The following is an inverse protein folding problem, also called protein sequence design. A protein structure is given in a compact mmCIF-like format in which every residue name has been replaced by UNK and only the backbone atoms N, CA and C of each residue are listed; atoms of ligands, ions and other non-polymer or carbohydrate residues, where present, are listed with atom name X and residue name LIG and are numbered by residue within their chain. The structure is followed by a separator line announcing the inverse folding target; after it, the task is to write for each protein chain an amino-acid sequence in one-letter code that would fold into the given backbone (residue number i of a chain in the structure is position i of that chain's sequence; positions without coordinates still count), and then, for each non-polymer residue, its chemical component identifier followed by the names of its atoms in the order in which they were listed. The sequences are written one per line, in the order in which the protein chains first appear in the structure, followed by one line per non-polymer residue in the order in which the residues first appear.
data_IF_006796832794
#
_entry.id   IF_006796832794
#
_cell.length_a   1.000
_cell.length_b   1.000
_cell.length_c   1.000
_cell.angle_alpha   90.00
_cell.angle_beta   90.00
_cell.angle_gamma   90.00
#
_symmetry.space_group_name_H-M   'P 1'
#
loop_
_entity.id
_entity.type
_entity.pdbx_description
1 polymer ?
#
# COMPACT_ATOMS: atom_id res chain seq x y z
N UNK A 1 -50.08 18.25 -10.45
CA UNK A 1 -50.37 17.05 -9.64
C UNK A 1 -48.59 16.94 -9.70
N UNK A 2 -47.80 17.07 -8.31
CA UNK A 2 -46.78 16.23 -8.19
C UNK A 2 -46.89 15.12 -7.69
N UNK A 3 -46.59 14.09 -8.03
CA UNK A 3 -46.26 12.90 -7.52
C UNK A 3 -44.87 13.00 -6.53
N UNK A 4 -44.68 12.75 -5.67
CA UNK A 4 -43.27 12.29 -4.67
C UNK A 4 -43.36 10.86 -5.35
N UNK A 5 -42.37 10.34 -6.11
CA UNK A 5 -41.82 9.06 -6.35
C UNK A 5 -40.66 9.20 -5.40
N UNK A 6 -40.75 9.23 -4.55
CA UNK A 6 -39.18 8.74 -3.53
C UNK A 6 -39.11 7.81 -2.72
N UNK A 7 -39.68 6.42 -3.29
CA UNK A 7 -39.40 4.93 -2.83
C UNK A 7 -39.00 3.97 -3.92
N UNK A 8 -38.24 3.21 -3.81
CA UNK A 8 -37.64 1.95 -4.34
C UNK A 8 -38.82 1.07 -4.79
N UNK A 9 -39.83 1.21 -3.87
CA UNK A 9 -41.31 0.29 -4.16
C UNK A 9 -41.90 0.37 -5.20
N UNK A 10 -42.08 1.46 -5.78
CA UNK A 10 -42.42 2.15 -6.99
C UNK A 10 -42.16 1.84 -8.15
N UNK A 11 -41.30 1.28 -8.56
CA UNK A 11 -39.75 1.28 -9.32
C UNK A 11 -40.09 -0.37 -10.27
N UNK A 12 -40.53 -0.46 -11.46
CA UNK A 12 -40.07 -2.01 -12.58
C UNK A 12 -39.03 -2.19 -12.28
N UNK A 13 -38.98 -4.09 -12.15
CA UNK A 13 -37.30 -4.45 -12.31
C UNK A 13 -36.66 -4.29 -13.10
N UNK A 14 -37.04 -3.77 -14.43
CA UNK A 14 -35.59 -3.40 -15.34
C UNK A 14 -35.23 -1.58 -15.09
N UNK A 15 -36.23 -0.98 -14.04
CA UNK A 15 -35.53 0.49 -13.54
C UNK A 15 -34.64 0.07 -12.48
N UNK A 16 -35.31 -0.71 -11.50
CA UNK A 16 -34.36 -1.23 -10.38
C UNK A 16 -32.77 -1.90 -10.73
N UNK A 17 -32.95 -2.48 -12.11
CA UNK A 17 -31.79 -2.74 -12.47
C UNK A 17 -30.79 -2.00 -12.94
N UNK A 18 -31.14 -1.06 -13.66
CA UNK A 18 -30.90 0.23 -14.15
C UNK A 18 -30.44 1.33 -13.22
N UNK A 19 -31.11 1.53 -12.17
CA UNK A 19 -30.74 2.22 -10.94
C UNK A 19 -29.63 2.17 -10.60
N UNK A 20 -29.49 0.20 -9.94
CA UNK A 20 -28.02 -0.14 -9.42
C UNK A 20 -27.12 0.20 -10.29
N UNK A 21 -27.00 -0.27 -11.53
CA UNK A 21 -25.65 0.12 -12.81
C UNK A 21 -25.43 1.29 -12.55
N UNK A 22 -26.42 2.19 -12.42
CA UNK A 22 -26.18 4.10 -12.25
C UNK A 22 -25.27 4.32 -10.83
N UNK A 23 -26.08 3.68 -9.97
CA UNK A 23 -25.46 3.60 -8.71
C UNK A 23 -23.80 3.12 -8.39
N UNK A 24 -23.45 1.90 -9.19
CA UNK A 24 -22.15 1.28 -8.81
C UNK A 24 -21.10 2.19 -9.78
N UNK A 25 -21.21 2.86 -11.19
CA UNK A 25 -21.14 3.50 -12.00
C UNK A 25 -20.20 4.84 -11.67
N UNK A 26 -21.49 5.58 -10.94
CA UNK A 26 -21.09 6.69 -10.22
C UNK A 26 -20.92 7.06 -8.77
N UNK A 27 -20.71 5.62 -8.40
CA UNK A 27 -20.19 5.75 -6.99
C UNK A 27 -21.35 6.81 -6.07
N UNK A 28 -22.74 7.20 -6.28
CA UNK A 28 -23.49 7.79 -5.78
C UNK A 28 -24.30 6.96 -4.58
N UNK A 29 -24.17 7.97 -3.27
CA UNK A 29 -24.65 7.37 -2.68
C UNK A 29 -26.61 7.48 -2.01
N UNK A 30 -26.76 8.34 -3.06
CA UNK A 30 -28.18 8.76 -2.84
C UNK A 30 -29.06 8.38 -3.67
N UNK A 31 -29.99 7.29 -3.20
CA UNK A 31 -30.80 6.93 -3.79
C UNK A 31 -32.70 7.87 -4.56
N UNK A 32 -32.58 8.96 -3.98
CA UNK A 32 -33.69 9.91 -4.17
C UNK A 32 -33.24 10.73 -5.57
N UNK A 33 -31.74 10.86 -5.57
CA UNK A 33 -31.35 11.90 -6.39
C UNK A 33 -30.68 10.79 -7.80
N UNK A 34 -30.34 9.69 -7.67
CA UNK A 34 -30.15 8.96 -8.48
C UNK A 34 -31.55 8.69 -9.62
N UNK A 35 -32.62 8.21 -8.65
CA UNK A 35 -33.83 7.93 -9.57
C UNK A 35 -34.52 9.38 -10.12
N UNK A 36 -34.22 10.97 -9.70
CA UNK A 36 -34.61 11.72 -10.04
C UNK A 36 -33.64 12.07 -11.22
N UNK A 37 -32.64 11.95 -11.41
CA UNK A 37 -31.78 12.00 -12.43
C UNK A 37 -32.24 10.88 -13.85
N UNK A 38 -32.32 9.39 -13.76
CA UNK A 38 -32.85 8.61 -14.06
C UNK A 38 -33.97 8.81 -14.88
N UNK A 39 -34.80 9.47 -14.10
CA UNK A 39 -36.38 10.26 -14.84
C UNK A 39 -36.29 11.50 -15.76
N UNK A 40 -35.18 12.10 -15.50
CA UNK A 40 -34.99 12.85 -16.36
C UNK A 40 -34.79 13.02 -17.81
N UNK A 41 -34.08 11.63 -17.78
CA UNK A 41 -33.07 11.33 -18.57
C UNK A 41 -33.91 9.89 -19.07
N UNK A 42 -35.19 10.02 -18.80
CA UNK A 42 -36.31 8.89 -19.05
C UNK A 42 -35.48 7.27 -19.01
N UNK A 43 -35.34 6.85 -18.70
CA UNK A 43 -34.00 5.79 -18.02
C UNK A 43 -33.47 4.91 -18.82
N UNK A 44 -32.42 6.20 -19.96
CA UNK A 44 -31.73 5.79 -20.34
C UNK A 44 -30.37 6.03 -19.84
N UNK A 45 -29.52 4.51 -19.67
CA UNK A 45 -28.40 4.81 -19.08
C UNK A 45 -27.28 5.86 -18.98
N UNK A 46 -26.50 5.54 -20.29
CA UNK A 46 -25.70 6.56 -21.14
C UNK A 46 -25.99 7.58 -21.19
N UNK A 47 -27.26 8.45 -21.47
CA UNK A 47 -27.23 9.91 -20.89
C UNK A 47 -27.60 10.41 -19.95
N UNK A 48 -27.83 9.54 -18.87
CA UNK A 48 -28.14 9.69 -17.36
C UNK A 48 -26.52 9.47 -17.23
N UNK A 49 -25.46 8.55 -17.29
CA UNK A 49 -24.32 9.06 -17.26
C UNK A 49 -23.51 10.40 -17.59
N UNK A 50 -23.89 10.35 -18.83
CA UNK A 50 -22.78 11.78 -19.10
C UNK A 50 -23.51 12.86 -18.89
N UNK A 51 -24.70 12.59 -18.34
CA UNK A 51 -25.52 13.87 -17.53
C UNK A 51 -24.70 13.93 -16.17
N UNK A 52 -24.31 13.12 -15.25
CA UNK A 52 -23.78 12.90 -14.17
C UNK A 52 -22.54 13.22 -13.76
N UNK A 53 -21.53 12.95 -15.51
CA UNK A 53 -20.61 13.37 -15.21
C UNK A 53 -20.18 14.52 -15.72
N UNK A 54 -20.84 15.34 -16.63
CA UNK A 54 -21.09 16.74 -16.86
C UNK A 54 -21.23 17.17 -15.19
N UNK A 55 -22.46 16.89 -14.44
CA UNK A 55 -22.59 17.51 -13.28
C UNK A 55 -21.32 17.37 -12.34
N UNK A 56 -20.69 16.34 -12.44
CA UNK A 56 -19.54 15.88 -11.32
C UNK A 56 -18.06 16.61 -11.73
N UNK A 57 -18.26 16.92 -13.45
CA UNK A 57 -17.57 18.04 -13.85
C UNK A 57 -18.13 19.39 -13.05
N UNK A 58 -19.16 20.03 -12.93
CA UNK A 58 -19.49 20.98 -12.73
C UNK A 58 -19.55 21.38 -11.10
N UNK A 59 -19.45 20.00 -10.30
CA UNK A 59 -19.86 20.30 -8.94
C UNK A 59 -18.21 19.38 -7.90
N UNK A 60 -17.41 18.64 -8.75
CA UNK A 60 -16.23 18.06 -8.30
C UNK A 60 -14.93 18.49 -8.65
N UNK A 61 -14.74 19.49 -7.60
CA UNK A 61 -13.03 19.49 -7.15
C UNK A 61 -13.19 19.86 -5.50
N UNK A 62 -13.06 18.55 -5.55
CA UNK A 62 -13.26 17.83 -3.92
C UNK A 62 -13.23 16.52 -3.40
N UNK A 63 -11.32 15.52 -4.20
CA UNK A 63 -11.64 15.06 -3.58
C UNK A 63 -11.07 13.72 -4.02
N UNK A 64 -10.20 13.21 -4.20
CA UNK A 64 -10.39 11.07 -4.33
C UNK A 64 -10.00 10.75 -5.39
N UNK A 65 -8.83 10.56 -5.78
CA UNK A 65 -7.48 9.66 -6.72
C UNK A 65 -8.00 8.18 -6.09
N UNK A 66 -9.22 7.43 -7.16
CA UNK A 66 -8.98 6.02 -6.88
C UNK A 66 -8.10 5.48 -7.28
N UNK A 67 -6.98 5.25 -6.48
CA UNK A 67 -6.40 4.30 -7.26
C UNK A 67 -6.41 3.19 -6.18
N UNK A 68 -6.47 2.00 -7.18
CA UNK A 68 -7.04 0.30 -6.45
C UNK A 68 -5.68 0.19 -5.81
N UNK A 69 -6.03 -0.29 -4.42
CA UNK A 69 -5.07 -1.09 -3.84
C UNK A 69 -6.21 -2.11 -3.09
N UNK A 70 -5.71 -3.34 -3.03
CA UNK A 70 -6.28 -4.23 -2.16
C UNK A 70 -5.00 -4.49 -1.23
N UNK A 71 -5.69 -4.22 0.54
CA UNK A 71 -5.47 -5.37 1.44
C UNK A 71 -6.11 -5.12 3.08
N UNK A 72 -7.01 -6.15 3.41
CA UNK A 72 -6.53 -6.38 4.79
C UNK A 72 -7.07 -6.16 6.11
N UNK A 73 -7.91 -6.59 7.08
CA UNK A 73 -8.57 -5.93 8.12
C UNK A 73 -7.33 -5.14 9.43
N UNK A 74 -7.70 -4.45 10.26
CA UNK A 74 -7.28 -3.80 11.20
C UNK A 74 -7.27 -4.76 12.55
N UNK A 75 -6.26 -5.34 13.13
CA UNK A 75 -5.64 -5.51 14.14
C UNK A 75 -5.99 -5.17 15.72
N UNK A 76 -6.22 -5.85 16.62
CA UNK A 76 -7.08 -5.22 18.02
C UNK A 76 -6.02 -4.98 18.62
N UNK A 77 -6.36 -3.60 19.38
CA UNK A 77 -5.80 -3.09 20.13
C UNK A 77 -6.15 -3.10 21.48
N UNK A 78 -5.58 -3.84 22.74
CA UNK A 78 -5.42 -3.72 24.06
C UNK A 78 -3.86 -3.48 24.87
N UNK A 79 -3.83 -1.91 25.13
CA UNK A 79 -2.94 -2.04 26.44
C UNK A 79 -3.52 -0.75 27.42
N UNK A 80 -3.22 -2.05 28.54
CA UNK A 80 -3.08 -1.14 30.06
C UNK A 80 -1.45 -1.13 30.52
N UNK A 81 -1.42 0.10 30.75
CA UNK A 81 -0.37 0.26 31.93
C UNK A 81 0.92 -0.17 32.26
N UNK A 82 1.86 0.08 32.49
CA UNK A 82 2.65 0.37 33.65
C UNK A 82 3.82 1.02 33.37
N UNK A 83 4.26 2.46 34.00
CA UNK A 83 5.20 3.34 33.74
C UNK A 83 6.93 3.06 34.27
N UNK A 84 7.65 3.02 34.22
CA UNK A 84 8.99 3.62 35.08
C UNK A 84 10.19 4.62 34.33
N UNK A 85 10.33 5.93 35.02
CA UNK A 85 11.49 6.60 35.22
C UNK A 85 12.37 6.83 33.91
N UNK A 86 12.82 8.20 34.22
CA UNK A 86 13.58 9.11 33.34
C UNK A 86 15.13 9.06 34.57
N UNK A 87 16.50 9.31 33.99
CA UNK A 87 16.36 10.72 34.23
C UNK A 87 18.01 11.39 33.06
N UNK A 88 17.77 12.49 32.71
CA UNK A 88 18.25 13.94 32.36
C UNK A 88 19.70 13.77 31.51
N UNK A 89 19.59 14.70 30.66
CA UNK A 89 20.51 15.66 30.47
C UNK A 89 20.45 16.69 29.22
N UNK A 90 20.71 18.04 30.21
CA UNK A 90 20.34 19.50 29.98
C UNK A 90 21.22 19.37 28.07
N UNK A 91 20.15 20.51 27.29
CA UNK A 91 21.10 21.92 27.18
C UNK A 91 19.95 22.72 26.46
N UNK A 92 20.39 24.23 26.86
CA UNK A 92 19.65 25.38 27.18
C UNK A 92 19.91 25.93 25.63
N UNK A 93 19.12 26.61 24.88
CA UNK A 93 18.87 28.10 24.23
C UNK A 93 19.34 29.59 25.12
N UNK A 94 19.68 30.74 24.47
CA UNK A 94 19.95 31.62 25.75
C UNK A 94 18.67 32.61 24.66
N UNK A 95 18.47 33.30 25.93
CA UNK A 95 17.73 34.21 25.80
C UNK A 95 18.11 35.71 25.67
N UNK A 96 17.36 36.83 25.21
CA UNK A 96 17.60 38.32 25.41
C UNK A 96 16.38 39.04 26.04
N UNK A 97 16.53 39.59 26.47
CA UNK A 97 15.43 40.68 27.64
C UNK A 97 15.62 42.18 27.29
N UNK A 98 14.46 42.66 27.21
CA UNK A 98 14.28 44.07 27.74
C UNK A 98 12.65 44.53 27.27
N UNK A 99 11.87 45.12 27.99
CA UNK A 99 12.29 45.68 29.36
C UNK A 99 10.67 47.01 29.77
N UNK A 100 10.24 46.85 30.05
CA UNK A 100 9.24 47.83 30.79
C UNK A 100 8.90 49.02 30.06
N UNK A 101 7.51 49.53 30.30
CA UNK A 101 6.12 49.81 31.34
C UNK A 101 5.19 50.00 31.01
N UNK A 102 4.32 49.73 31.99
CA UNK A 102 2.62 50.34 31.86
C UNK A 102 2.82 51.57 32.84
N UNK A 103 1.27 52.21 33.44
CA UNK A 103 0.16 51.69 33.16
C UNK A 103 -1.22 52.14 33.42
N UNK A 104 -2.05 51.42 33.34
CA UNK A 104 -3.66 51.90 33.49
C UNK A 104 -3.68 52.53 34.35
N UNK A 105 -5.43 52.67 35.07
CA UNK A 105 -6.65 52.38 34.68
C UNK A 105 -7.96 53.80 34.66
N UNK A 106 -9.22 53.45 34.39
CA UNK A 106 -10.26 54.12 34.93
C UNK A 106 -11.09 53.36 34.14
N UNK A 107 -12.13 52.70 34.88
CA UNK A 107 -13.55 52.31 34.76
C UNK A 107 -14.74 53.54 34.72
N UNK A 108 -15.47 53.29 34.13
CA UNK A 108 -17.02 52.60 35.03
C UNK A 108 -18.38 53.50 33.88
N UNK A 109 -18.91 52.35 33.55
CA UNK A 109 -20.41 52.64 34.13
C UNK A 109 -21.37 52.08 35.21
N UNK A 110 -22.37 53.05 35.29
CA UNK A 110 -23.43 52.44 34.64
C UNK A 110 -24.95 53.44 34.67
N UNK A 111 -25.89 52.77 34.35
CA UNK A 111 -27.70 53.36 34.67
C UNK A 111 -28.07 54.31 34.16
N UNK A 112 -29.39 54.11 33.25
CA UNK A 112 -31.22 53.59 33.61
C UNK A 112 -31.75 54.66 33.57
N UNK A 113 -32.65 54.75 32.36
CA UNK A 113 -33.82 55.70 32.55
C UNK A 113 -34.49 56.91 32.72
N UNK A 114 -35.27 57.43 32.25
CA UNK A 114 -36.64 57.31 32.21
C UNK A 114 -37.73 58.44 31.09
N UNK A 115 -38.84 58.00 30.87
CA UNK A 115 -40.29 58.92 30.75
C UNK A 115 -39.82 60.20 29.49
N UNK A 116 -41.45 59.91 28.82
CA UNK A 116 -41.87 61.26 28.26
C UNK A 116 -42.25 61.22 26.55
N UNK A 117 -43.56 60.71 26.30
CA UNK A 117 -44.48 60.97 25.12
C UNK A 117 -45.32 62.49 25.30
N UNK A 118 -46.14 62.55 24.91
CA UNK A 118 -46.37 62.01 23.24
C UNK A 118 -47.14 63.34 22.19
N UNK A 119 -47.54 63.33 21.30
CA UNK A 119 -48.32 63.47 20.60
C UNK A 119 -48.06 63.08 18.92
N UNK A 120 -48.85 62.75 17.76
CA UNK A 120 -50.20 62.29 17.47
C UNK A 120 -50.68 62.32 16.21
N UNK A 121 -51.02 61.08 15.77
CA UNK A 121 -51.76 60.87 14.24
C UNK A 121 -51.48 59.58 13.63
N UNK A 122 -53.11 58.69 13.44
CA UNK A 122 -53.46 58.15 12.79
C UNK A 122 -52.38 56.60 11.74
N UNK A 123 -52.48 55.66 11.88
CA UNK A 123 -54.02 54.55 11.28
C UNK A 123 -54.24 55.09 10.05
N UNK A 124 -53.85 53.75 9.02
CA UNK A 124 -54.49 52.18 9.92
C UNK A 124 -53.98 51.28 9.31
N UNK A 125 -53.85 50.15 9.06
CA UNK A 125 -53.95 48.57 8.55
C UNK A 125 -55.24 48.45 7.86
N UNK A 126 -55.13 46.96 6.92
CA UNK A 126 -56.07 46.27 6.88
C UNK A 126 -55.42 45.13 5.30
N UNK A 127 -55.17 44.34 5.76
CA UNK A 127 -55.24 43.10 4.73
C UNK A 127 -55.81 42.49 3.62
N UNK A 128 -55.80 40.95 3.31
CA UNK A 128 -56.49 41.24 1.60
C UNK A 128 -57.07 40.41 1.21
N UNK A 129 -57.76 39.99 -0.15
CA UNK A 129 -58.93 38.91 -0.17
C UNK A 129 -58.84 38.82 -1.82
N UNK A 130 -58.18 37.46 -2.08
CA UNK A 130 -58.54 37.10 -3.81
C UNK A 130 -59.83 36.55 -4.00
N UNK A 131 -60.20 36.17 -4.96
CA UNK A 131 -61.42 35.74 -5.66
C UNK A 131 -61.16 35.94 -6.89
N UNK A 132 -61.49 35.22 -8.11
CA UNK A 132 -61.75 35.25 -9.27
C UNK A 132 -62.94 35.78 -9.81
N UNK A 133 -63.31 35.87 -11.00
CA UNK A 133 -64.19 35.73 -12.15
C UNK A 133 -63.46 35.32 -13.58
N UNK A 134 -63.65 34.38 -14.44
CA UNK A 134 -63.13 34.54 -15.79
C UNK A 134 -64.21 35.19 -16.99
N UNK A 135 -63.81 35.65 -18.15
CA UNK A 135 -64.57 35.05 -19.51
C UNK A 135 -64.64 36.46 -20.26
N UNK A 136 -64.12 36.57 -21.68
CA UNK A 136 -65.08 36.98 -22.64
C UNK A 136 -64.46 38.18 -23.27
N UNK A 137 -64.19 37.34 -24.86
CA UNK A 137 -63.86 38.21 -25.78
C UNK A 137 -62.45 38.96 -26.37
N UNK A 138 -62.06 38.47 -27.37
CA UNK A 138 -61.09 38.56 -28.36
C UNK A 138 -61.87 39.80 -29.23
N UNK A 139 -60.92 40.71 -29.99
CA UNK A 139 -61.34 41.84 -31.08
C UNK A 139 -61.56 43.19 -30.78
N UNK A 140 -61.19 44.25 -31.51
CA UNK A 140 -61.20 44.86 -32.47
C UNK A 140 -59.45 45.54 -32.43
N UNK A 141 -59.25 45.69 -33.73
CA UNK A 141 -57.76 46.34 -34.65
C UNK A 141 -57.94 47.78 -34.95
N UNK A 142 -57.36 48.21 -36.09
CA UNK A 142 -56.27 47.49 -36.62
C UNK A 142 -54.89 48.70 -37.61
N UNK A 143 -53.96 47.91 -37.96
CA UNK A 143 -53.48 47.85 -39.02
C UNK A 143 -52.56 49.43 -39.37
N UNK A 144 -51.09 49.17 -39.07
CA UNK A 144 -50.28 49.66 -40.47
C UNK A 144 -48.82 48.93 -40.84
N UNK A 145 -49.78 48.29 -41.91
CA UNK A 145 -48.23 47.21 -42.43
C UNK A 145 -46.55 47.89 -42.49
N UNK A 146 -45.61 46.99 -41.57
CA UNK A 146 -44.58 46.71 -42.04
C UNK A 146 -44.14 45.49 -42.47
N UNK A 147 -44.08 45.50 -44.05
CA UNK A 147 -43.16 44.08 -44.20
C UNK A 147 -41.97 44.23 -43.44
N UNK A 148 -42.21 42.89 -43.17
CA UNK A 148 -40.88 42.29 -42.42
C UNK A 148 -40.20 41.69 -43.84
N UNK A 149 -39.33 42.60 -44.30
CA UNK A 149 -38.08 41.94 -45.39
C UNK A 149 -38.13 40.16 -45.35
N UNK A 150 -38.19 39.97 -46.46
CA UNK A 150 -38.03 38.28 -46.77
C UNK A 150 -36.41 37.80 -46.60
N UNK A 151 -35.28 39.20 -46.80
CA UNK A 151 -34.00 38.78 -46.10
C UNK A 151 -33.94 38.07 -44.80
N UNK A 152 -34.83 38.57 -43.58
CA UNK A 152 -34.89 38.14 -42.18
C UNK A 152 -34.70 37.07 -41.63
N UNK A 153 -35.12 35.94 -42.71
CA UNK A 153 -35.54 34.54 -42.87
C UNK A 153 -34.44 34.00 -43.45
N UNK A 154 -33.78 34.00 -43.32
CA UNK A 154 -32.08 33.51 -43.95
C UNK A 154 -31.22 33.30 -42.43
N UNK A 155 -31.73 32.77 -41.63
CA UNK A 155 -30.24 32.45 -40.05
C UNK A 155 -30.02 31.30 -40.27
N UNK A 156 -29.23 31.06 -41.83
CA UNK A 156 -28.11 30.42 -41.64
C UNK A 156 -27.37 30.05 -40.49
N UNK A 157 -26.88 28.72 -39.88
CA UNK A 157 -25.52 29.00 -39.22
C UNK A 157 -24.47 29.37 -39.81
N UNK A 158 -24.09 30.76 -39.36
CA UNK A 158 -22.75 31.17 -40.14
C UNK A 158 -22.23 30.57 -39.73
N UNK A 159 -20.75 29.68 -39.86
CA UNK A 159 -20.23 29.11 -39.06
C UNK A 159 -18.72 30.14 -38.56
N UNK A 160 -18.55 30.03 -37.26
CA UNK A 160 -17.70 30.83 -37.18
C UNK A 160 -16.25 31.34 -37.76
N UNK A 161 -16.08 30.53 -39.10
CA UNK A 161 -14.76 30.62 -39.56
C UNK A 161 -15.27 31.72 -40.48
N UNK A 162 -16.86 31.75 -41.19
CA UNK A 162 -17.05 32.63 -42.33
C UNK A 162 -17.47 34.21 -42.15
N UNK A 163 -17.43 34.16 -40.57
CA UNK A 163 -17.72 35.35 -39.91
C UNK A 163 -16.29 35.89 -39.90
N UNK A 164 -15.35 35.39 -39.40
CA UNK A 164 -14.01 36.04 -38.71
C UNK A 164 -13.31 36.34 -40.70
N UNK A 165 -13.44 35.31 -41.84
CA UNK A 165 -13.49 35.91 -42.76
C UNK A 165 -14.10 37.26 -44.03
N UNK A 166 -15.42 37.09 -43.27
CA UNK A 166 -15.85 38.03 -43.85
C UNK A 166 -15.49 39.47 -43.24
N UNK A 167 -15.23 39.59 -42.05
CA UNK A 167 -14.19 40.50 -40.76
C UNK A 167 -13.06 40.96 -41.76
N UNK A 168 -12.40 39.84 -41.76
CA UNK A 168 -11.26 40.26 -42.83
C UNK A 168 -11.25 40.35 -44.25
N UNK A 169 -12.45 40.46 -44.57
CA UNK A 169 -12.44 41.15 -46.19
C UNK A 169 -12.71 42.47 -45.70
N UNK A 170 -13.90 42.61 -44.84
CA UNK A 170 -14.35 44.50 -45.19
C UNK A 170 -12.88 45.15 -44.17
N UNK A 171 -12.43 44.62 -43.39
CA UNK A 171 -11.41 45.12 -42.33
C UNK A 171 -10.17 44.81 -42.91
N UNK A 172 -9.73 45.73 -43.49
CA UNK A 172 -7.45 45.61 -43.09
C UNK A 172 -7.16 45.54 -42.08
N UNK A 173 -5.63 44.71 -41.72
CA UNK A 173 -4.93 45.10 -41.00
C UNK A 173 -5.93 44.53 -39.03
N UNK A 174 -6.71 43.68 -39.17
CA UNK A 174 -7.07 43.38 -37.77
C UNK A 174 -6.01 42.11 -37.04
N UNK A 175 -6.42 42.16 -35.86
CA UNK A 175 -5.98 41.03 -34.85
C UNK A 175 -6.19 39.71 -35.49
N UNK A 176 -4.96 38.34 -35.37
CA UNK A 176 -5.37 37.54 -35.47
C UNK A 176 -6.39 36.68 -35.02
N UNK A 177 -7.37 36.63 -35.08
CA UNK A 177 -8.89 35.90 -34.46
C UNK A 177 -8.99 34.27 -35.06
N UNK A 178 -8.96 33.39 -34.16
CA UNK A 178 -9.40 32.27 -34.15
C UNK A 178 -10.27 31.56 -34.48
N UNK A 179 -10.27 31.19 -35.64
CA UNK A 179 -11.39 30.22 -36.66
C UNK A 179 -12.11 29.28 -36.36
N UNK A 180 -12.95 29.25 -34.77
CA UNK A 180 -13.20 28.21 -34.34
C UNK A 180 -14.87 28.59 -33.69
N UNK A 181 -15.37 27.81 -32.74
CA UNK A 181 -16.06 27.95 -31.65
C UNK A 181 -15.44 28.83 -30.66
N UNK A 182 -16.58 29.28 -29.38
CA UNK A 182 -15.95 29.91 -28.42
C UNK A 182 -15.09 29.02 -27.60
N UNK A 183 -15.72 28.17 -27.53
CA UNK A 183 -15.62 26.87 -26.70
C UNK A 183 -14.08 25.85 -26.80
N UNK A 184 -14.01 26.17 -28.41
CA UNK A 184 -12.44 25.54 -28.93
C UNK A 184 -11.44 26.74 -28.90
N UNK A 185 -11.76 28.17 -28.96
CA UNK A 185 -10.69 29.22 -28.63
C UNK A 185 -10.37 29.07 -27.14
N UNK A 186 -11.52 28.80 -25.91
CA UNK A 186 -11.12 28.54 -24.89
C UNK A 186 -10.35 27.82 -24.75
N UNK A 187 -10.79 26.07 -25.62
CA UNK A 187 -9.55 24.85 -25.12
C UNK A 187 -8.04 25.58 -25.69
N UNK A 188 -8.34 25.98 -26.85
CA UNK A 188 -6.75 26.28 -27.01
C UNK A 188 -6.18 27.99 -26.22
N UNK A 189 -6.76 28.08 -25.39
CA UNK A 189 -5.98 29.13 -24.57
C UNK A 189 -5.85 28.58 -23.22
N UNK A 190 -6.75 27.46 -23.20
CA UNK A 190 -5.95 26.87 -21.70
C UNK A 190 -4.61 25.94 -22.01
N UNK A 191 -4.84 25.27 -23.52
CA UNK A 191 -3.79 24.44 -24.21
C UNK A 191 -1.97 25.53 -24.02
N UNK A 192 -2.59 26.51 -24.38
CA UNK A 192 -1.39 27.76 -24.49
C UNK A 192 -0.96 28.68 -23.44
N UNK A 193 -1.87 28.07 -21.79
CA UNK A 193 -1.57 29.12 -20.93
C UNK A 193 -1.63 30.01 -21.18
N UNK A 194 -2.67 31.11 -21.70
CA UNK A 194 -2.58 32.36 -22.62
C UNK A 194 -4.22 32.58 -22.10
N UNK A 195 -4.32 34.35 -21.72
CA UNK A 195 -5.56 34.49 -21.58
C UNK A 195 -6.75 34.92 -23.15
N UNK A 196 -8.12 34.62 -22.98
CA UNK A 196 -8.49 34.94 -24.03
C UNK A 196 -9.37 36.30 -24.11
N UNK A 197 -9.00 37.14 -25.47
CA UNK A 197 -9.48 37.78 -25.83
C UNK A 197 -10.54 38.01 -26.67
N UNK A 198 -11.89 38.59 -26.62
CA UNK A 198 -13.08 38.75 -27.33
C UNK A 198 -13.81 39.60 -27.67
N UNK A 199 -13.88 39.65 -28.74
CA UNK A 199 -14.57 40.87 -29.62
C UNK A 199 -15.66 40.21 -30.08
N UNK A 200 -16.89 41.53 -29.47
CA UNK A 200 -18.20 40.83 -29.90
C UNK A 200 -18.86 42.09 -31.25
N UNK A 201 -18.89 41.72 -32.15
CA UNK A 201 -19.55 42.83 -33.24
C UNK A 201 -20.76 42.99 -33.50
N UNK A 202 -21.50 44.15 -33.51
CA UNK A 202 -22.75 44.05 -33.43
C UNK A 202 -22.60 45.21 -34.65
N UNK A 203 -23.82 44.35 -35.89
CA UNK A 203 -23.55 45.41 -37.24
C UNK A 203 -24.62 46.62 -37.26
N UNK A 204 -25.26 46.27 -36.41
CA UNK A 204 -26.55 47.37 -36.57
C UNK A 204 -25.97 49.01 -35.42
N UNK A 205 -25.20 48.82 -34.68
CA UNK A 205 -24.59 49.47 -33.97
C UNK A 205 -23.46 51.11 -34.31
N UNK A 206 -23.58 52.17 -33.94
CA UNK A 206 -23.12 53.57 -35.36
C UNK A 206 -21.71 53.02 -34.74
N UNK A 207 -21.16 53.07 -33.43
CA UNK A 207 -20.17 53.56 -33.41
C UNK A 207 -18.94 52.03 -33.28
N UNK A 208 -19.65 50.28 -33.74
CA UNK A 208 -18.41 49.61 -34.41
C UNK A 208 -18.04 50.18 -35.47
N UNK A 209 -17.69 50.76 -36.51
CA UNK A 209 -16.92 50.92 -37.48
C UNK A 209 -15.92 51.61 -36.96
N UNK A 210 -16.40 52.72 -36.16
CA UNK A 210 -15.34 54.09 -35.78
C UNK A 210 -14.41 53.02 -34.91
N UNK A 211 -14.79 52.12 -33.85
CA UNK A 211 -14.32 51.45 -32.90
C UNK A 211 -13.04 50.41 -33.49
N UNK A 212 -13.42 49.67 -34.96
CA UNK A 212 -13.26 48.81 -35.25
C UNK A 212 -11.98 49.93 -35.91
N UNK A 213 -11.38 50.87 -36.59
CA UNK A 213 -10.93 51.34 -37.54
C UNK A 213 -10.00 52.28 -36.40
N UNK A 214 -10.33 52.70 -35.63
CA UNK A 214 -9.36 53.90 -34.54
C UNK A 214 -8.76 52.95 -33.77
N UNK A 215 -9.76 51.65 -32.90
CA UNK A 215 -9.02 51.00 -31.92
C UNK A 215 -8.32 49.54 -32.16
N UNK A 216 -8.95 48.43 -32.84
CA UNK A 216 -8.52 47.30 -33.16
C UNK A 216 -7.74 47.31 -34.80
N UNK A 217 -7.75 48.19 -35.82
CA UNK A 217 -6.31 48.23 -36.31
C UNK A 217 -5.65 49.04 -36.22
N UNK A 218 -5.41 49.37 -35.24
CA UNK A 218 -3.88 49.98 -34.50
C UNK A 218 -3.07 49.30 -34.41
N UNK A 219 -1.68 49.63 -34.94
CA UNK A 219 -0.88 48.79 -35.06
C UNK A 219 -0.24 48.06 -33.77
N UNK A 220 -0.28 49.26 -32.73
CA UNK A 220 0.41 48.68 -31.03
C UNK A 220 -0.90 47.85 -30.38
N UNK A 221 -2.32 48.11 -30.57
CA UNK A 221 -3.03 47.22 -30.19
C UNK A 221 -3.15 45.55 -31.19
N UNK A 222 -2.94 45.75 -31.98
CA UNK A 222 -3.00 44.52 -32.80
C UNK A 222 -1.75 43.53 -32.35
N UNK A 223 -0.43 44.18 -32.18
CA UNK A 223 0.79 43.70 -31.84
C UNK A 223 0.79 42.96 -30.31
N UNK A 224 0.00 43.70 -29.45
CA UNK A 224 0.26 43.62 -28.23
C UNK A 224 -1.49 42.27 -28.14
N UNK A 225 -2.24 42.37 -28.44
CA UNK A 225 -2.76 41.44 -29.01
C UNK A 225 -2.66 39.83 -29.26
N UNK A 226 -2.05 39.68 -30.65
CA UNK A 226 -1.01 39.02 -30.98
C UNK A 226 -0.30 38.26 -30.28
N UNK A 227 0.32 39.02 -29.80
CA UNK A 227 1.89 38.72 -28.97
C UNK A 227 1.44 37.84 -27.37
N UNK A 228 0.12 38.49 -26.60
CA UNK A 228 0.03 37.95 -25.45
C UNK A 228 -1.61 37.18 -25.48
N UNK A 229 -2.34 37.35 -25.88
CA UNK A 229 -3.91 36.81 -25.89
C UNK A 229 -4.13 35.78 -27.48
N UNK A 230 -5.14 34.98 -26.63
CA UNK A 230 -5.97 34.16 -27.87
C UNK A 230 -7.24 35.32 -28.30
N UNK A 231 -6.84 35.50 -29.38
CA UNK A 231 -7.77 36.47 -29.95
C UNK A 231 -9.07 35.72 -30.54
N UNK A 232 -10.64 35.96 -29.77
CA UNK A 232 -11.83 35.22 -30.70
C UNK A 232 -12.64 36.61 -30.59
N UNK A 233 -13.47 36.74 -32.28
CA UNK A 233 -14.25 37.60 -32.62
C UNK A 233 -15.84 37.08 -32.69
N UNK A 234 -16.95 37.48 -32.29
CA UNK A 234 -18.15 36.55 -32.42
C UNK A 234 -18.99 37.72 -32.97
N UNK A 235 -20.21 37.20 -33.86
CA UNK A 235 -21.23 38.41 -34.35
C UNK A 235 -22.77 38.18 -33.49
N UNK A 236 -23.44 39.08 -32.78
CA UNK A 236 -24.29 39.05 -32.02
C UNK A 236 -25.71 38.24 -32.58
N UNK A 237 -25.49 37.99 -33.80
CA UNK A 237 -26.61 37.08 -34.79
C UNK A 237 -26.25 35.78 -34.67
N UNK A 238 -25.07 35.06 -34.14
CA UNK A 238 -24.61 33.89 -33.94
C UNK A 238 -25.32 33.57 -32.26
N UNK A 239 -25.64 32.24 -32.07
CA UNK A 239 -26.42 31.58 -31.25
C UNK A 239 -25.75 31.70 -30.20
N UNK A 240 -24.24 30.92 -30.40
CA UNK A 240 -22.74 30.95 -29.29
C UNK A 240 -22.75 32.11 -28.57
N UNK A 241 -22.25 33.52 -29.57
CA UNK A 241 -22.16 34.34 -28.98
C UNK A 241 -22.93 35.14 -27.91
N UNK A 242 -24.31 35.02 -28.77
CA UNK A 242 -25.81 35.80 -28.39
C UNK A 242 -25.43 34.90 -26.59
N UNK A 243 -25.37 33.53 -26.04
CA UNK A 243 -25.02 32.97 -24.96
C UNK A 243 -24.08 33.79 -24.30
N UNK A 244 -23.28 33.55 -25.17
CA UNK A 244 -21.64 34.45 -24.08
C UNK A 244 -22.20 36.00 -23.87
N UNK A 245 -23.00 36.69 -24.26
CA UNK A 245 -23.14 38.31 -24.10
C UNK A 245 -24.34 37.92 -22.82
N UNK A 246 -24.68 36.85 -22.70
CA UNK A 246 -26.00 36.72 -21.93
C UNK A 246 -25.22 36.95 -20.39
N UNK A 247 -24.65 35.61 -20.84
CA UNK A 247 -23.38 35.25 -19.52
C UNK A 247 -22.51 36.31 -19.20
N UNK A 248 -21.54 37.31 -19.56
CA UNK A 248 -21.07 38.44 -19.37
C UNK A 248 -21.83 39.58 -19.62
N UNK A 249 -23.63 39.76 -19.27
CA UNK A 249 -24.19 40.39 -18.98
C UNK A 249 -24.04 41.61 -19.61
N UNK A 250 -23.17 41.69 -21.05
CA UNK A 250 -22.96 42.45 -21.85
C UNK A 250 -25.14 43.56 -22.67
N UNK A 251 -24.27 44.50 -21.74
CA UNK A 251 -25.70 45.86 -22.37
C UNK A 251 -25.16 46.81 -23.15
N UNK A 252 -24.34 46.80 -23.82
CA UNK A 252 -23.30 47.69 -24.91
C UNK A 252 -22.46 47.27 -25.53
N UNK A 253 -22.27 48.04 -26.85
CA UNK A 253 -21.72 47.44 -27.97
C UNK A 253 -21.05 49.08 -28.90
N UNK A 254 -19.69 48.89 -29.57
CA UNK A 254 -19.02 47.55 -29.22
C UNK A 254 -18.16 46.65 -28.23
N UNK A 255 -18.34 46.07 -27.88
CA UNK A 255 -17.96 45.44 -26.42
C UNK A 255 -16.76 44.34 -26.59
N UNK A 256 -15.83 44.67 -25.91
CA UNK A 256 -14.30 43.42 -25.21
C UNK A 256 -14.34 43.29 -24.02
N UNK A 257 -13.87 41.55 -24.16
CA UNK A 257 -13.49 40.98 -22.88
C UNK A 257 -12.56 40.36 -23.19
N UNK A 258 -12.28 40.29 -21.32
CA UNK A 258 -11.03 39.31 -21.46
C UNK A 258 -11.31 38.41 -20.88
N UNK A 259 -11.31 37.11 -20.80
CA UNK A 259 -11.46 35.71 -20.21
C UNK A 259 -10.22 35.33 -19.79
N UNK A 260 -9.80 34.87 -18.54
CA UNK A 260 -8.91 33.78 -18.02
C UNK A 260 -9.70 32.28 -18.20
N UNK A 261 -9.28 31.37 -19.32
CA UNK A 261 -10.09 30.24 -19.47
C UNK A 261 -9.76 29.53 -18.36
N UNK A 262 -8.69 29.27 -17.46
CA UNK A 262 -8.55 28.53 -16.40
C UNK A 262 -9.29 28.70 -14.76
N UNK A 263 -10.01 29.85 -15.12
CA UNK A 263 -11.11 30.00 -13.92
C UNK A 263 -12.49 29.87 -13.96
N UNK A 264 -12.40 28.31 -12.80
CA UNK A 264 -13.43 27.70 -12.77
C UNK A 264 -14.40 28.49 -12.44
N UNK A 265 -14.66 29.29 -11.82
CA UNK A 265 -15.61 29.85 -11.40
C UNK A 265 -15.78 31.51 -11.07
N UNK A 266 -17.43 31.82 -11.95
CA UNK A 266 -18.48 33.00 -12.28
C UNK A 266 -18.32 34.09 -11.02
N UNK A 267 -17.08 34.23 -10.12
CA UNK A 267 -17.58 34.88 -8.83
C UNK A 267 -16.98 36.10 -9.12
N UNK A 268 -16.09 36.35 -10.51
CA UNK A 268 -15.61 37.83 -10.69
C UNK A 268 -15.76 38.58 -11.44
N UNK A 269 -16.46 39.18 -12.45
CA UNK A 269 -17.00 39.95 -12.94
C UNK A 269 -15.76 39.68 -14.08
N UNK A 270 -15.40 39.21 -15.69
CA UNK A 270 -14.75 39.11 -16.05
C UNK A 270 -14.23 40.96 -16.65
N UNK A 271 -13.18 41.11 -16.39
CA UNK A 271 -12.81 42.78 -17.26
C UNK A 271 -13.57 43.09 -18.85
N UNK A 272 -14.18 43.58 -18.91
CA UNK A 272 -15.52 43.78 -20.41
C UNK A 272 -15.31 45.59 -20.09
N UNK A 273 -15.19 46.21 -21.71
CA UNK A 273 -15.65 47.81 -21.78
C UNK A 273 -15.91 47.27 -23.03
N UNK A 274 -17.10 48.29 -22.97
CA UNK A 274 -18.59 48.80 -23.70
C UNK A 274 -18.49 50.30 -24.30
N UNK A 275 -18.82 50.30 -25.33
CA UNK A 275 -18.38 51.49 -26.25
C UNK A 275 -17.70 52.03 -26.76
N UNK A 276 -17.06 53.20 -27.59
CA UNK A 276 -15.93 53.84 -28.15
C UNK A 276 -14.51 53.14 -27.33
N UNK A 277 -13.69 52.64 -27.45
CA UNK A 277 -12.38 52.55 -26.74
C UNK A 277 -10.80 53.28 -27.28
N UNK A 278 -10.52 54.04 -26.88
CA UNK A 278 -9.16 54.68 -27.35
C UNK A 278 -8.11 53.90 -27.71
N UNK A 279 -7.03 53.82 -28.43
CA UNK A 279 -6.06 52.86 -28.43
C UNK A 279 -4.98 52.72 -27.55
N UNK A 280 -4.58 53.76 -27.23
CA UNK A 280 -3.41 54.10 -25.41
C UNK A 280 -4.34 53.71 -24.38
N UNK A 281 -5.54 54.03 -24.24
CA UNK A 281 -6.49 53.25 -23.21
C UNK A 281 -6.43 51.99 -23.16
N UNK A 282 -6.66 51.32 -24.17
CA UNK A 282 -7.13 49.55 -24.45
C UNK A 282 -5.75 49.31 -24.39
N UNK A 283 -4.10 49.52 -24.58
CA UNK A 283 -3.06 49.21 -24.33
C UNK A 283 -2.94 48.71 -22.91
N UNK A 284 -2.91 49.87 -22.50
CA UNK A 284 -3.08 50.01 -20.85
C UNK A 284 -3.96 48.94 -20.11
N UNK A 285 -5.20 49.43 -20.48
CA UNK A 285 -6.19 48.17 -20.22
C UNK A 285 -5.90 46.75 -20.51
N UNK A 286 -5.07 46.31 -21.47
CA UNK A 286 -4.76 45.14 -21.86
C UNK A 286 -3.64 44.73 -20.85
N UNK A 287 -2.61 45.81 -20.44
CA UNK A 287 -1.43 45.33 -19.45
C UNK A 287 -2.13 44.93 -18.54
N UNK A 288 -2.89 46.02 -17.55
CA UNK A 288 -3.51 45.61 -16.29
C UNK A 288 -3.84 44.32 -16.33
N UNK A 289 -5.04 43.87 -16.93
CA UNK A 289 -5.83 43.08 -17.16
C UNK A 289 -4.58 41.65 -17.30
N UNK A 290 -3.93 41.93 -18.34
CA UNK A 290 -2.72 40.94 -18.46
C UNK A 290 -2.36 40.58 -17.15
N UNK A 291 -2.02 41.53 -16.14
CA UNK A 291 -0.74 41.48 -14.98
C UNK A 291 -1.72 40.86 -14.45
N UNK A 292 -2.94 41.25 -14.09
CA UNK A 292 -3.92 40.35 -13.08
C UNK A 292 -3.66 38.81 -13.50
N UNK A 293 -4.32 38.42 -14.72
CA UNK A 293 -3.89 36.93 -14.81
C UNK A 293 -2.90 35.92 -15.32
N UNK A 294 -2.18 36.59 -15.36
CA UNK A 294 -0.78 36.00 -15.50
C UNK A 294 -0.06 35.48 -13.98
N UNK A 295 -0.66 36.89 -13.54
CA UNK A 295 -0.10 36.34 -11.65
C UNK A 295 -1.09 35.00 -11.14
N UNK A 296 -2.22 35.00 -11.38
CA UNK A 296 -3.33 34.19 -11.33
C UNK A 296 -2.60 32.44 -11.84
N UNK A 297 -2.57 32.60 -13.41
CA UNK A 297 -1.77 31.63 -14.40
C UNK A 297 -1.00 31.24 -13.54
N UNK A 298 0.12 32.01 -13.09
CA UNK A 298 1.54 31.06 -12.77
C UNK A 298 1.08 30.68 -11.04
N UNK A 299 -0.17 31.35 -10.70
CA UNK A 299 -0.44 30.11 -8.98
C UNK A 299 -0.81 29.16 -9.62
N UNK A 300 -1.76 28.82 -10.07
CA UNK A 300 -2.47 27.92 -10.51
C UNK A 300 -1.60 26.94 -11.53
N UNK A 301 -0.64 27.21 -12.16
CA UNK A 301 0.68 26.45 -12.69
C UNK A 301 1.65 25.90 -11.42
N UNK A 302 2.02 27.03 -10.25
CA UNK A 302 3.03 26.26 -9.58
C UNK A 302 2.05 25.44 -8.47
N UNK A 303 1.16 25.62 -8.39
CA UNK A 303 0.12 24.72 -7.57
C UNK A 303 -0.16 23.53 -8.42
N UNK A 304 -0.41 23.27 -9.10
CA UNK A 304 -0.54 22.50 -10.29
C UNK A 304 1.49 21.76 -10.52
N UNK A 305 1.93 21.83 -10.58
CA UNK A 305 3.58 21.78 -10.63
C UNK A 305 4.38 20.47 -9.28
N UNK A 306 3.51 21.42 -8.02
CA UNK A 306 3.31 20.76 -6.82
C UNK A 306 2.55 19.97 -6.67
N UNK A 307 1.46 20.02 -6.87
CA UNK A 307 0.29 18.80 -6.84
C UNK A 307 1.09 17.81 -7.67
N UNK A 308 1.65 17.56 -8.30
CA UNK A 308 2.49 16.65 -9.47
C UNK A 308 3.69 15.91 -8.91
N UNK A 309 4.59 17.29 -7.98
CA UNK A 309 5.95 16.66 -7.70
C UNK A 309 5.69 15.73 -6.25
N UNK A 310 4.61 16.08 -5.63
CA UNK A 310 4.63 15.55 -4.30
C UNK A 310 3.70 14.33 -4.46
N UNK A 311 2.66 13.75 -5.81
CA UNK A 311 2.27 12.25 -6.43
C UNK A 311 3.56 11.39 -6.70
N UNK A 312 4.68 12.24 -7.18
CA UNK A 312 5.76 11.62 -8.12
C UNK A 312 6.85 11.07 -6.47
N UNK A 313 7.30 12.32 -5.64
CA UNK A 313 7.58 11.90 -4.24
C UNK A 313 7.02 10.92 -3.56
N UNK A 314 5.92 10.57 -3.50
CA UNK A 314 5.30 9.72 -2.93
C UNK A 314 5.40 8.23 -3.33
N UNK A 315 5.39 8.27 -4.78
CA UNK A 315 5.31 7.24 -5.91
C UNK A 315 6.77 6.22 -5.65
N UNK A 316 8.07 6.95 -5.72
CA UNK A 316 9.19 7.25 -5.56
C UNK A 316 9.48 6.25 -3.87
N UNK A 317 8.79 6.71 -2.88
CA UNK A 317 9.18 6.35 -1.69
C UNK A 317 8.46 4.90 -1.70
N UNK A 318 6.98 4.89 -1.71
CA UNK A 318 6.48 3.74 -2.05
C UNK A 318 7.06 2.41 -2.52
N UNK A 319 7.94 2.59 -3.62
CA UNK A 319 8.42 1.82 -4.15
C UNK A 319 9.72 1.47 -3.28
N UNK A 320 10.41 2.61 -3.39
CA UNK A 320 11.73 2.15 -2.26
C UNK A 320 11.10 1.65 -0.86
N UNK A 321 10.20 1.94 -0.47
CA UNK A 321 9.66 0.89 0.53
C UNK A 321 9.54 -0.78 0.46
N UNK A 322 8.79 -0.67 -1.00
CA UNK A 322 8.31 -2.04 -1.02
C UNK A 322 9.94 -2.94 -1.15
N UNK A 323 10.68 -2.41 -1.88
CA UNK A 323 12.31 -2.82 -2.58
C UNK A 323 12.85 -3.20 -0.97
N UNK A 324 13.02 -2.47 -0.20
CA UNK A 324 13.25 -2.73 1.33
C UNK A 324 12.57 -3.75 2.38
N UNK A 325 12.05 -3.56 2.05
CA UNK A 325 10.58 -4.51 3.05
C UNK A 325 10.63 -6.23 2.37
N UNK A 326 11.01 -6.24 0.83
CA UNK A 326 11.47 -7.69 -0.05
C UNK A 326 12.71 -7.86 0.35
N UNK A 327 13.85 -6.82 0.31
CA UNK A 327 15.25 -7.17 1.03
C UNK A 327 14.64 -8.00 2.31
N UNK A 328 14.34 -7.17 3.52
CA UNK A 328 14.57 -7.65 4.82
C UNK A 328 13.89 -8.81 4.94
N UNK A 329 12.51 -9.53 4.07
CA UNK A 329 12.22 -10.40 4.00
C UNK A 329 13.03 -12.00 3.79
N UNK A 330 13.72 -11.79 2.56
CA UNK A 330 14.87 -12.58 1.67
C UNK A 330 15.74 -12.75 2.54
N UNK A 331 16.47 -11.80 3.53
CA UNK A 331 17.39 -12.08 4.63
C UNK A 331 17.03 -12.76 5.69
N UNK A 332 15.60 -12.43 6.23
CA UNK A 332 14.91 -13.66 6.76
C UNK A 332 14.73 -14.62 7.04
N UNK A 333 14.25 -14.73 5.29
CA UNK A 333 14.12 -16.51 5.13
C UNK A 333 15.80 -16.84 4.73
N UNK A 334 16.69 -16.30 4.55
CA UNK A 334 17.67 -16.87 4.18
C UNK A 334 18.59 -17.23 5.49
N UNK A 335 18.55 -16.28 6.28
CA UNK A 335 18.47 -16.59 7.78
C UNK A 335 18.07 -17.95 8.71
N UNK A 336 16.99 -17.95 8.61
CA UNK A 336 16.18 -19.22 8.92
C UNK A 336 16.45 -20.73 8.28
N UNK A 337 16.85 -20.40 6.92
CA UNK A 337 17.51 -21.45 5.94
C UNK A 337 18.85 -21.95 6.68
N UNK A 338 19.30 -20.97 7.01
CA UNK A 338 20.64 -21.17 7.20
C UNK A 338 20.80 -21.72 8.92
N UNK A 339 19.91 -21.33 9.83
CA UNK A 339 19.28 -21.62 10.76
C UNK A 339 18.66 -23.24 10.88
N UNK A 340 17.91 -23.89 10.07
CA UNK A 340 17.71 -25.11 9.76
C UNK A 340 18.68 -26.09 9.46
N UNK A 341 19.46 -25.52 7.96
CA UNK A 341 20.67 -26.52 7.85
C UNK A 341 21.44 -26.49 9.15
N UNK A 342 21.89 -25.69 9.93
CA UNK A 342 22.89 -25.83 10.95
C UNK A 342 22.09 -26.95 12.21
N UNK A 343 20.61 -26.87 12.44
CA UNK A 343 20.09 -27.55 13.17
C UNK A 343 20.25 -29.31 12.76
N UNK A 344 19.66 -29.06 11.41
CA UNK A 344 19.85 -30.72 10.84
C UNK A 344 21.20 -31.26 10.83
N UNK A 345 22.39 -30.20 10.66
CA UNK A 345 23.78 -31.03 10.63
C UNK A 345 23.82 -31.17 11.95
N UNK A 346 23.71 -30.35 12.97
CA UNK A 346 23.71 -30.62 14.63
C UNK A 346 23.12 -31.97 15.49
N UNK A 347 22.19 -32.01 14.65
CA UNK A 347 21.42 -33.68 14.89
C UNK A 347 22.22 -34.43 14.37
N UNK A 348 22.54 -34.59 12.99
CA UNK A 348 22.97 -35.64 12.20
C UNK A 348 24.49 -35.97 12.96
N UNK A 349 25.13 -34.83 13.51
CA UNK A 349 26.26 -34.65 14.27
C UNK A 349 25.84 -35.71 15.51
N UNK A 350 25.60 -35.44 16.48
CA UNK A 350 25.17 -36.26 17.60
C UNK A 350 24.51 -37.41 17.30
N UNK A 351 23.72 -37.66 16.39
CA UNK A 351 23.06 -38.69 16.10
C UNK A 351 24.57 -39.76 15.71
N UNK A 352 25.60 -39.71 14.83
CA UNK A 352 26.84 -39.63 14.61
C UNK A 352 27.55 -40.30 15.85
N UNK A 353 27.80 -39.62 17.11
CA UNK A 353 28.08 -39.34 18.00
C UNK A 353 27.81 -40.60 18.87
N UNK A 354 26.27 -40.55 19.15
CA UNK A 354 25.77 -41.62 19.68
C UNK A 354 25.93 -42.85 19.14
N UNK A 355 25.76 -43.37 17.99
CA UNK A 355 25.97 -44.64 17.48
C UNK A 355 27.55 -45.36 17.83
N UNK A 356 28.55 -43.98 17.52
CA UNK A 356 29.59 -44.53 18.12
C UNK A 356 29.98 -44.55 19.60
N UNK A 357 29.39 -44.02 20.28
CA UNK A 357 29.58 -44.39 21.77
C UNK A 357 28.64 -45.49 22.35
N UNK A 358 27.53 -46.00 21.72
CA UNK A 358 27.07 -47.13 22.07
C UNK A 358 28.07 -48.26 21.52
N UNK A 359 28.17 -48.45 20.15
CA UNK A 359 29.00 -49.54 19.70
C UNK A 359 30.28 -49.53 20.94
N UNK A 360 31.46 -48.59 21.71
CA UNK A 360 31.94 -48.19 22.25
C UNK A 360 31.45 -49.37 24.02
N UNK A 361 30.35 -49.01 24.12
CA UNK A 361 29.60 -49.07 25.25
C UNK A 361 29.33 -50.59 25.47
N UNK A 362 28.88 -51.28 23.60
CA UNK A 362 28.56 -52.69 23.51
C UNK A 362 29.76 -53.38 23.95
N UNK A 363 31.03 -52.87 23.03
CA UNK A 363 32.39 -53.60 23.28
C UNK A 363 32.75 -53.79 24.39
N UNK A 364 32.79 -52.54 25.36
CA UNK A 364 32.95 -52.47 27.04
C UNK A 364 32.47 -53.88 27.96
N UNK A 365 31.21 -53.68 27.36
CA UNK A 365 30.21 -54.40 28.23
C UNK A 365 30.78 -56.09 27.77
N UNK A 366 30.81 -56.15 26.56
CA UNK A 366 31.13 -57.62 26.02
C UNK A 366 32.85 -57.60 26.84
N UNK A 367 33.83 -57.15 26.59
CA UNK A 367 34.99 -57.61 27.43
C UNK A 367 34.91 -57.27 29.20
N UNK A 368 33.88 -57.04 29.68
CA UNK A 368 33.95 -56.53 30.83
C UNK A 368 33.44 -58.54 31.24
N UNK A 369 31.89 -58.76 30.57
CA UNK A 369 31.44 -60.09 30.49
C UNK A 369 32.44 -61.43 30.40
N UNK A 370 33.10 -60.90 29.69
CA UNK A 370 34.22 -62.18 29.16
C UNK A 370 35.14 -62.24 30.68
N UNK A 371 35.54 -60.76 31.13
CA UNK A 371 36.42 -61.19 32.32
C UNK A 371 35.67 -61.89 33.75
N UNK A 372 34.83 -61.89 33.59
CA UNK A 372 33.41 -61.89 34.87
C UNK A 372 33.72 -63.13 34.57
N UNK A 373 33.00 -63.56 33.45
CA UNK A 373 32.91 -65.21 33.47
C UNK A 373 34.36 -65.94 33.56
N UNK A 374 35.65 -65.67 33.43
CA UNK A 374 37.00 -65.81 33.35
C UNK A 374 36.93 -66.04 35.53
N UNK A 375 36.00 -65.24 35.95
CA UNK A 375 36.93 -64.65 37.28
C UNK A 375 35.62 -65.88 38.02
N UNK A 376 34.49 -65.64 37.74
CA UNK A 376 33.64 -67.31 37.96
C UNK A 376 34.35 -68.70 38.12
N UNK A 377 34.48 -69.09 36.44
CA UNK A 377 35.33 -70.28 36.46
C UNK A 377 36.85 -70.46 37.70
N UNK A 378 37.14 -69.27 38.06
CA UNK A 378 38.54 -68.95 39.05
C UNK A 378 37.57 -68.85 40.28
N UNK A 379 36.85 -68.92 41.05
CA UNK A 379 36.15 -69.08 41.87
C UNK A 379 35.34 -70.53 41.98
N UNK A 380 34.37 -71.33 40.96
CA UNK A 380 34.16 -72.43 41.11
C UNK A 380 35.40 -73.86 41.27
N UNK A 381 36.58 -73.46 40.72
CA UNK A 381 37.79 -73.85 41.52
C UNK A 381 38.19 -74.83 42.47
N UNK A 382 37.87 -73.34 43.66
CA UNK A 382 37.84 -73.62 45.06
C UNK A 382 39.03 -73.76 45.69
N UNK A 383 39.45 -73.61 46.65
CA UNK A 383 40.52 -73.92 47.25
C UNK A 383 41.58 -75.51 47.69
N UNK A 384 42.82 -75.39 47.60
CA UNK A 384 43.61 -76.48 47.34
C UNK A 384 43.22 -77.86 48.87
N UNK A 385 42.98 -78.94 48.99
CA UNK A 385 42.90 -79.64 49.23
C UNK A 385 43.42 -80.34 50.39
N UNK A 386 43.59 -80.27 51.51
CA UNK A 386 44.73 -80.43 52.72
C UNK A 386 45.19 -81.85 52.13
N UNK A 387 46.65 -82.81 52.38
CA UNK A 387 46.74 -83.61 52.38
C UNK A 387 46.48 -84.72 53.12
N UNK A 388 45.27 -85.64 52.32
CA UNK A 388 45.23 -86.96 53.12
C UNK A 388 44.92 -87.55 52.07
N UNK A 389 44.42 -89.11 52.23
CA UNK A 389 43.68 -90.23 51.70
C UNK A 389 43.04 -89.70 50.43
N UNK A 390 42.87 -90.28 49.13
CA UNK A 390 42.16 -89.65 48.09
C UNK A 390 42.62 -88.43 47.22
N UNK A 391 43.51 -87.66 47.67
CA UNK A 391 44.10 -86.77 47.14
C UNK A 391 45.23 -86.70 46.30
N UNK A 392 45.34 -86.15 44.51
CA UNK A 392 45.86 -86.42 43.65
C UNK A 392 46.50 -85.09 43.28
N UNK A 393 48.16 -85.49 43.71
CA UNK A 393 48.55 -84.30 43.35
C UNK A 393 48.50 -83.72 41.51
N UNK A 394 48.55 -82.90 41.23
CA UNK A 394 48.36 -82.61 39.65
C UNK A 394 49.84 -81.53 39.50
N UNK A 395 50.28 -81.57 38.44
CA UNK A 395 51.76 -80.75 38.03
C UNK A 395 51.11 -80.50 36.17
N UNK A 396 51.12 -79.87 36.07
CA UNK A 396 50.67 -79.42 34.57
C UNK A 396 52.08 -78.02 34.03
N UNK A 397 52.55 -78.73 33.35
CA UNK A 397 53.65 -77.51 32.80
C UNK A 397 53.44 -77.11 31.30
N UNK A 398 53.48 -75.73 31.23
CA UNK A 398 53.15 -75.19 30.01
C UNK A 398 54.21 -74.80 29.17
N UNK A 399 53.74 -74.17 27.82
CA UNK A 399 55.06 -74.15 27.03
C UNK A 399 55.86 -72.71 27.48
N UNK A 400 55.50 -72.12 28.54
CA UNK A 400 56.71 -71.08 28.96
C UNK A 400 57.38 -72.13 29.56
N UNK A 401 57.28 -73.07 29.95
CA UNK A 401 58.20 -73.99 30.60
C UNK A 401 58.32 -74.01 32.21
N UNK A 402 56.65 -73.20 32.72
CA UNK A 402 56.35 -72.79 33.93
C UNK A 402 55.47 -74.57 34.53
N UNK A 403 55.74 -74.34 35.69
CA UNK A 403 54.87 -75.61 36.46
C UNK A 403 53.63 -75.04 37.21
N UNK A 404 52.39 -75.28 36.86
CA UNK A 404 51.25 -75.51 37.67
C UNK A 404 51.75 -76.46 38.59
N UNK A 405 51.73 -76.47 39.92
CA UNK A 405 51.19 -77.56 40.86
C UNK A 405 50.38 -77.76 41.91
N UNK A 406 49.22 -78.47 41.99
CA UNK A 406 47.89 -77.61 42.69
C UNK A 406 47.07 -79.63 42.95
N UNK A 407 46.79 -79.15 44.15
CA UNK A 407 46.50 -80.73 44.61
C UNK A 407 44.99 -80.89 44.15
N UNK A 408 44.25 -81.95 44.07
CA UNK A 408 42.77 -82.03 43.48
C UNK A 408 41.75 -83.52 44.22
N UNK A 409 41.04 -83.29 44.72
CA UNK A 409 40.58 -84.43 44.73
C UNK A 409 40.18 -85.53 43.99
N UNK A 410 40.30 -87.13 44.77
CA UNK A 410 40.15 -88.39 43.33
C UNK A 410 38.88 -88.16 42.48
N UNK A 411 37.48 -87.27 43.19
CA UNK A 411 36.35 -87.24 42.32
C UNK A 411 36.38 -86.01 41.49
N UNK A 412 37.42 -84.91 41.72
CA UNK A 412 37.45 -83.65 40.25
C UNK A 412 37.64 -84.67 39.00
N UNK A 413 36.88 -83.28 38.47
CA UNK A 413 36.57 -83.59 36.70
C UNK A 413 37.67 -83.23 36.03
N UNK A 414 38.17 -83.60 35.20
CA UNK A 414 38.94 -82.96 33.85
C UNK A 414 38.28 -81.19 33.43
N UNK A 415 37.09 -80.65 33.77
CA UNK A 415 36.78 -79.64 33.77
C UNK A 415 37.60 -78.39 34.53
N UNK A 416 37.65 -79.03 35.57
CA UNK A 416 38.81 -78.18 36.59
C UNK A 416 40.12 -78.47 36.52
N UNK A 417 40.50 -78.71 35.63
CA UNK A 417 41.79 -78.98 35.44
C UNK A 417 42.28 -78.07 34.48
N UNK A 418 41.40 -78.07 33.16
CA UNK A 418 40.97 -76.96 32.17
C UNK A 418 40.37 -75.55 32.77
N UNK A 419 39.84 -75.41 33.76
CA UNK A 419 39.43 -73.93 34.43
C UNK A 419 40.54 -73.31 34.79
N UNK A 420 41.77 -74.90 35.59
CA UNK A 420 42.33 -74.48 36.65
C UNK A 420 43.69 -73.59 34.87
N UNK A 421 44.14 -74.41 34.17
CA UNK A 421 44.50 -73.82 32.71
C UNK A 421 43.69 -72.27 32.08
N UNK A 422 42.90 -72.24 32.07
CA UNK A 422 42.28 -70.59 31.35
C UNK A 422 42.41 -69.81 32.18
N UNK A 423 42.23 -69.94 33.71
CA UNK A 423 42.27 -69.29 34.81
C UNK A 423 43.63 -68.55 34.86
N UNK A 424 45.03 -69.60 34.40
CA UNK A 424 45.86 -69.10 34.69
C UNK A 424 46.88 -67.52 34.43
N UNK A 425 45.90 -67.02 33.99
CA UNK A 425 46.34 -65.84 33.31
C UNK A 425 46.08 -64.45 34.38
N UNK A 426 44.73 -64.92 35.33
CA UNK A 426 44.85 -64.22 36.60
C UNK A 426 45.33 -64.77 37.74
N UNK A 427 46.05 -65.75 37.35
CA UNK A 427 47.21 -66.55 38.15
C UNK A 427 48.88 -65.96 38.68
N UNK A 428 49.11 -65.22 37.48
CA UNK A 428 50.65 -64.89 37.20
C UNK A 428 50.50 -63.24 36.80
N UNK A 429 51.31 -62.40 37.53
CA UNK A 429 51.12 -61.07 36.53
C UNK A 429 51.60 -60.94 35.45
N UNK A 430 52.31 -62.06 34.44
CA UNK A 430 52.97 -62.29 33.23
C UNK A 430 52.36 -63.27 32.62
N UNK A 431 51.30 -63.81 32.88
CA UNK A 431 50.52 -65.04 32.04
C UNK A 431 50.01 -64.25 31.08
N UNK A 432 50.72 -64.70 29.62
CA UNK A 432 50.52 -64.71 28.39
C UNK A 432 49.12 -65.68 27.79
N UNK A 433 47.94 -64.88 27.56
CA UNK A 433 46.38 -65.76 26.88
C UNK A 433 46.76 -66.73 25.82
N UNK A 434 47.05 -68.20 26.38
CA UNK A 434 46.86 -69.11 25.45
C UNK A 434 45.53 -69.54 25.28
N UNK A 435 45.32 -68.67 23.65
CA UNK A 435 44.11 -68.65 23.27
C UNK A 435 43.55 -70.43 22.28
N UNK A 436 44.55 -71.04 22.54
CA UNK A 436 44.40 -72.76 22.09
C UNK A 436 45.29 -73.48 22.30
N UNK A 437 44.79 -74.45 23.09
CA UNK A 437 46.05 -75.24 23.23
C UNK A 437 45.02 -76.84 23.84
N UNK A 438 46.05 -77.75 23.81
CA UNK A 438 45.37 -79.27 24.09
C UNK A 438 46.62 -79.82 25.18
N UNK A 439 45.59 -80.56 26.22
CA UNK A 439 46.13 -81.33 27.31
C UNK A 439 46.33 -82.48 27.19
N UNK A 440 47.82 -82.88 27.34
CA UNK A 440 48.71 -84.31 27.09
C UNK A 440 49.34 -84.55 28.17
N UNK A 441 49.46 -86.01 28.29
CA UNK A 441 50.02 -86.40 28.97
C UNK A 441 51.15 -87.33 28.71
N UNK A 442 52.17 -87.68 29.40
CA UNK A 442 53.55 -88.21 28.80
C UNK A 442 53.84 -89.27 28.80
N UNK A 443 53.03 -90.67 29.50
CA UNK A 443 52.93 -91.79 29.45
C UNK A 443 52.12 -92.46 30.36
N UNK A 444 50.97 -93.41 29.77
CA UNK A 444 50.88 -93.40 28.19
C UNK A 444 50.35 -91.72 28.05
N UNK A 445 50.72 -91.90 26.67
CA UNK A 445 50.32 -90.60 25.58
C UNK A 445 49.28 -90.48 25.46
N UNK A 446 47.92 -89.91 26.39
CA UNK A 446 46.71 -89.67 25.99
C UNK A 446 47.08 -87.99 25.93
N UNK A 447 46.23 -87.84 24.51
CA UNK A 447 45.11 -86.46 24.57
C UNK A 447 43.62 -86.60 25.44
N UNK A 448 43.48 -85.18 26.00
CA UNK A 448 42.64 -85.09 26.96
C UNK A 448 41.64 -83.88 26.44
N UNK A 449 40.38 -84.29 26.33
CA UNK A 449 39.65 -83.02 25.76
C UNK A 449 38.28 -83.48 26.59
N UNK A 450 38.01 -84.30 27.09
CA UNK A 450 36.60 -84.39 27.88
C UNK A 450 36.53 -83.90 28.97
N UNK A 451 36.07 -82.72 28.82
CA UNK A 451 35.80 -82.07 30.50
C UNK A 451 34.80 -82.67 31.26
N UNK A 452 34.33 -83.93 31.09
CA UNK A 452 32.81 -84.57 32.05
C UNK A 452 33.57 -85.94 32.94
N UNK A 453 35.27 -86.31 32.78
CA UNK A 453 35.35 -87.67 33.18
C UNK A 453 36.23 -86.57 34.53
N UNK A 454 36.20 -88.21 35.31
CA UNK A 454 37.12 -87.91 36.68
C UNK A 454 38.68 -88.27 36.96
N UNK A 455 39.35 -87.46 37.74
CA UNK A 455 40.85 -87.99 37.77
C UNK A 455 40.80 -89.70 38.48
N UNK A 456 39.73 -90.47 39.01
CA UNK A 456 39.40 -91.37 39.57
C UNK A 456 39.20 -92.68 38.11
N UNK A 457 38.52 -91.93 37.14
CA UNK A 457 37.75 -92.39 36.38
C UNK A 457 39.23 -92.79 35.12
N UNK A 458 39.98 -91.30 35.04
CA UNK A 458 41.26 -91.99 34.76
C UNK A 458 42.36 -92.75 34.77
N UNK A 459 41.90 -93.25 36.19
CA UNK A 459 42.89 -93.92 36.88
C UNK A 459 44.46 -93.29 37.51
N UNK A 460 44.21 -91.99 37.46
CA UNK A 460 45.64 -91.33 38.08
C UNK A 460 46.18 -92.13 39.57
N UNK A 461 47.64 -92.49 39.69
CA UNK A 461 47.99 -92.53 41.05
C UNK A 461 47.95 -91.19 42.03
N UNK A 462 48.84 -91.04 43.12
CA UNK A 462 49.11 -90.18 43.41
C UNK A 462 49.56 -89.01 42.88
N UNK A 463 50.01 -88.60 42.22
CA UNK A 463 50.69 -87.73 41.04
C UNK A 463 50.32 -87.90 39.56
N UNK A 464 49.74 -86.65 38.98
CA UNK A 464 49.78 -86.56 37.37
C UNK A 464 50.12 -85.35 36.79
N UNK A 465 51.01 -85.78 36.18
CA UNK A 465 52.12 -84.76 35.32
C UNK A 465 51.19 -84.57 33.48
N UNK A 466 50.82 -83.16 33.47
CA UNK A 466 50.21 -83.02 31.93
C UNK A 466 51.85 -82.05 31.76
N UNK A 467 50.96 -81.84 30.23
CA UNK A 467 51.78 -80.80 29.69
C UNK A 467 50.73 -80.11 28.86
N UNK A 468 51.02 -78.82 28.77
CA UNK A 468 50.02 -77.83 27.68
C UNK A 468 50.87 -77.79 26.94
N UNK A 469 49.95 -77.93 25.44
CA UNK A 469 51.19 -77.75 23.92
C UNK A 469 50.03 -76.89 23.19
N UNK A 470 50.90 -75.61 23.08
CA UNK A 470 49.67 -75.07 22.08
C UNK A 470 49.42 -75.68 20.85
N UNK A 471 48.56 -75.38 20.64
CA UNK A 471 47.92 -76.24 19.00
C UNK A 471 47.90 -74.98 17.71
N UNK A 472 49.35 -74.86 17.22
CA UNK A 472 49.43 -73.98 16.24
C UNK A 472 48.27 -74.21 14.85
#
# INVERSE_FOLDING_TARGET
RRVLVGSMEALDTKQKATLQEYQSLVNAHDIKTSIQILNDCKWNLQVALNTAFEMQLSLGSGGGSASASSALPPAVSTSENKALEAPATLQQRPSASSGLESPTPGSTTPTASSNGQPEAGAEADWTPVNTLMASGMAFLAPVAHRVIPHWVAESQNIHPRAFTQQLKQIYRDLPNFFEGTYLEACRLARTQNRSLFIYIHCQIHEDTEQFINTSLCNQAVRETLNGNFVCWAGSVTQTDTHKLCQRLNIEGYPCVAVINPNRESSRIPAPLHMGLFPPEDMINWLHEVRSKYEQEMKETRRRRTEVKQSSQLREIQDMEYIQALQQDMEREEEEKKKKDLAAVAKMEEKRKKEEVERKQQEELKAAEEEKIKKLEKRKELGDEPAAGPGVVLVVIRLPDGQQIKRRFQEEATFGALFDLIETYELLTPHGEEIEKWVMRSRYPRKKWEDRELTLKGARMGRQALFFVQEDI
#
